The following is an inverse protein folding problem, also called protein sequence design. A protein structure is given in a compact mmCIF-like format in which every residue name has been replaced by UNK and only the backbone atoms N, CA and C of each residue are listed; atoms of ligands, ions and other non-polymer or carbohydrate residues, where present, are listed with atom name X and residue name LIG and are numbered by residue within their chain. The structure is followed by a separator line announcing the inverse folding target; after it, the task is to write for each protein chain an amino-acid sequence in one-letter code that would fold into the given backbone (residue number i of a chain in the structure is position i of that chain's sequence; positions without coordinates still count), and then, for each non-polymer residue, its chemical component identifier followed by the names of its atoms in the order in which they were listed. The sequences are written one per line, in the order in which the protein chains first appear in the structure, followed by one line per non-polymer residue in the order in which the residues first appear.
data_IF_424052660369
#
_entry.id   IF_424052660369
#
_cell.length_a   1.000
_cell.length_b   1.000
_cell.length_c   1.000
_cell.angle_alpha   90.00
_cell.angle_beta   90.00
_cell.angle_gamma   90.00
#
_symmetry.space_group_name_H-M   'P 1'
#
loop_
_entity.id
_entity.type
_entity.pdbx_description
1 polymer ?
#
# COMPACT_ATOMS: atom_id res chain seq x y z
N UNK A 1 -31.55 4.65 -4.90
CA UNK A 1 -31.28 5.81 -4.32
C UNK A 1 -29.68 5.77 -4.39
N UNK A 2 -28.75 6.66 -5.48
CA UNK A 2 -27.78 7.16 -5.85
C UNK A 2 -26.57 7.70 -4.70
N UNK A 3 -25.95 6.50 -4.19
CA UNK A 3 -25.27 6.74 -2.85
C UNK A 3 -23.78 7.77 -3.18
N UNK A 4 -24.03 8.73 -2.72
CA UNK A 4 -22.92 9.63 -3.09
C UNK A 4 -22.16 9.20 -2.33
N UNK A 5 -20.46 8.84 -2.93
CA UNK A 5 -18.98 8.49 -3.19
C UNK A 5 -18.76 9.87 -2.88
N UNK A 6 -18.99 9.95 -1.10
CA UNK A 6 -18.01 10.56 -0.74
C UNK A 6 -16.62 10.97 -1.52
N UNK A 7 -16.34 11.74 -2.27
CA UNK A 7 -14.81 11.55 -2.72
C UNK A 7 -14.12 12.25 -1.37
N UNK A 8 -13.03 11.74 -1.09
CA UNK A 8 -12.30 11.75 0.24
C UNK A 8 -11.28 12.97 -0.39
N UNK A 9 -12.09 14.44 0.15
CA UNK A 9 -11.06 15.37 -0.16
C UNK A 9 -9.81 15.42 0.32
N UNK A 10 -9.35 14.56 1.27
CA UNK A 10 -8.17 14.18 2.27
C UNK A 10 -6.69 14.00 1.28
N UNK A 11 -6.27 15.26 1.30
CA UNK A 11 -4.78 15.39 0.31
C UNK A 11 -3.76 14.45 1.43
N UNK A 12 -3.62 14.87 3.03
CA UNK A 12 -2.80 14.32 4.16
C UNK A 12 -2.74 12.72 3.56
N UNK A 13 -1.58 12.72 3.37
CA UNK A 13 -0.46 10.99 2.80
C UNK A 13 -0.46 10.52 4.29
N UNK A 14 -0.68 11.00 5.86
CA UNK A 14 -0.29 10.32 6.90
C UNK A 14 -2.06 9.83 7.12
N UNK A 15 -3.04 10.45 6.57
CA UNK A 15 -4.19 9.98 6.68
C UNK A 15 -4.88 8.63 6.00
N UNK A 16 -4.34 9.60 4.58
CA UNK A 16 -4.95 8.55 3.42
C UNK A 16 -3.98 6.69 3.76
N UNK A 17 -2.93 6.86 3.94
CA UNK A 17 -2.57 5.52 4.08
C UNK A 17 -3.33 4.98 5.25
N UNK A 18 -3.99 5.18 6.19
CA UNK A 18 -4.52 4.03 7.28
C UNK A 18 -5.39 3.23 6.53
N UNK A 19 -5.38 2.44 7.27
CA UNK A 19 -6.41 1.26 6.25
C UNK A 19 -5.79 -0.34 6.08
N UNK A 20 -6.91 -0.50 5.47
CA UNK A 20 -5.99 -2.24 4.79
C UNK A 20 -5.80 -1.69 3.11
N UNK A 21 -5.00 -2.56 2.71
CA UNK A 21 -4.71 -2.75 1.23
C UNK A 21 -4.03 -4.08 0.63
N UNK A 22 -4.19 -4.02 -0.04
CA UNK A 22 -4.15 -5.99 -0.72
C UNK A 22 -3.51 -5.68 -2.37
N UNK A 23 -2.03 -6.01 -2.52
CA UNK A 23 -1.46 -5.99 -3.80
C UNK A 23 -2.15 -7.03 -5.05
N UNK A 24 -2.26 -5.97 -6.13
CA UNK A 24 -3.00 -6.69 -7.61
C UNK A 24 -2.20 -6.18 -8.55
N UNK A 25 -0.99 -5.58 -8.30
CA UNK A 25 -0.02 -5.79 -9.58
C UNK A 25 1.37 -5.34 -8.67
N UNK A 26 2.31 -6.13 -9.30
CA UNK A 26 3.69 -6.03 -9.06
C UNK A 26 4.57 -6.07 -10.46
N UNK A 27 5.72 -5.43 -10.34
CA UNK A 27 7.24 -5.34 -11.54
C UNK A 27 7.69 -4.16 -11.78
N UNK A 28 7.79 -4.20 -13.14
CA UNK A 28 9.01 -2.98 -13.82
C UNK A 28 8.35 -2.12 -14.44
N UNK A 29 8.18 -1.51 -15.58
CA UNK A 29 7.34 -0.13 -16.25
C UNK A 29 6.22 -0.95 -16.94
N UNK A 30 6.58 -1.82 -18.44
CA UNK A 30 5.76 -2.52 -19.10
C UNK A 30 5.30 -3.94 -18.50
N UNK A 31 6.16 -4.82 -17.68
CA UNK A 31 6.35 -5.72 -17.19
C UNK A 31 6.00 -5.94 -16.04
N UNK A 32 4.28 -5.34 -16.03
CA UNK A 32 4.12 -5.29 -14.69
C UNK A 32 2.67 -7.11 -14.57
N UNK A 33 2.91 -8.06 -13.50
CA UNK A 33 2.05 -9.06 -13.61
C UNK A 33 0.93 -8.89 -12.26
N UNK A 34 -0.15 -9.34 -12.84
CA UNK A 34 -0.84 -9.14 -12.00
C UNK A 34 -1.15 -10.10 -10.83
N UNK A 35 -1.34 -9.79 -9.55
CA UNK A 35 -0.66 -10.41 -8.01
C UNK A 35 -2.14 -10.61 -8.13
N UNK A 36 -2.12 -12.56 -7.45
CA UNK A 36 -3.40 -13.17 -7.14
C UNK A 36 -2.92 -13.18 -5.29
N UNK A 37 -2.87 -12.12 -4.44
CA UNK A 37 -2.88 -12.31 -3.43
C UNK A 37 -3.00 -13.06 -2.25
N UNK A 38 -4.07 -13.77 -3.04
CA UNK A 38 -4.55 -14.90 -2.17
C UNK A 38 -5.28 -14.50 -0.69
N UNK A 39 -5.51 -13.17 -0.35
CA UNK A 39 -5.74 -12.69 0.67
C UNK A 39 -5.31 -11.80 1.43
N UNK A 40 -3.68 -11.71 1.06
CA UNK A 40 -2.60 -11.12 1.69
C UNK A 40 -2.95 -9.52 2.01
N UNK A 41 -2.99 -9.29 3.26
CA UNK A 41 -2.68 -7.43 2.78
C UNK A 41 -1.95 -7.46 4.19
N UNK A 42 -1.74 -5.99 3.57
CA UNK A 42 -1.39 -5.38 4.33
C UNK A 42 -2.15 -3.97 5.71
N UNK A 43 -1.89 -3.80 7.11
CA UNK A 43 -2.66 -2.47 7.22
C UNK A 43 -2.32 -1.77 8.29
N UNK A 44 -2.08 -0.31 7.64
CA UNK A 44 -1.31 0.71 8.72
C UNK A 44 -2.29 1.44 9.82
N UNK A 45 -1.87 1.35 10.87
CA UNK A 45 -2.48 1.34 11.98
C UNK A 45 -2.42 2.86 12.29
N UNK A 46 -2.72 3.70 13.02
CA UNK A 46 -2.98 5.28 13.19
C UNK A 46 -1.61 5.73 14.15
N UNK A 47 -1.03 4.40 15.06
CA UNK A 47 0.08 4.04 16.14
C UNK A 47 1.12 4.25 15.34
N UNK A 48 1.43 4.23 13.93
CA UNK A 48 2.59 3.67 13.12
C UNK A 48 3.10 2.66 13.13
N UNK A 49 1.96 1.69 13.26
CA UNK A 49 2.27 0.13 13.22
C UNK A 49 1.38 -0.08 11.87
N UNK A 50 2.36 -0.88 11.44
CA UNK A 50 1.46 -1.53 10.05
C UNK A 50 1.77 -3.13 10.28
N UNK A 51 0.89 -3.70 10.09
CA UNK A 51 0.21 -5.43 10.23
C UNK A 51 0.20 -6.00 8.49
N UNK A 52 1.03 -7.04 8.47
CA UNK A 52 1.11 -7.90 7.30
C UNK A 52 0.41 -9.37 7.81
N UNK A 53 -0.59 -9.47 6.89
CA UNK A 53 -1.09 -10.69 6.99
C UNK A 53 -0.94 -11.66 6.00
N UNK A 54 -0.28 -13.40 6.49
CA UNK A 54 -0.26 -14.09 5.25
C UNK A 54 -1.06 -15.18 5.40
N UNK A 55 -1.53 -15.28 4.45
CA UNK A 55 -2.83 -16.24 4.48
C UNK A 55 -2.26 -17.81 4.73
N UNK A 56 -1.22 -17.87 4.02
CA UNK A 56 -0.32 -19.75 3.85
C UNK A 56 -0.58 -19.93 5.34
N UNK A 57 -0.14 -18.71 6.44
CA UNK A 57 0.44 -19.33 7.18
C UNK A 57 -0.41 -18.97 8.68
N UNK A 58 -1.47 -17.73 8.25
CA UNK A 58 -2.15 -17.42 8.60
C UNK A 58 -1.65 -16.73 10.37
N UNK A 59 -0.25 -16.38 10.33
CA UNK A 59 0.61 -15.09 11.06
C UNK A 59 0.42 -13.85 10.42
N UNK A 60 0.47 -13.24 11.73
CA UNK A 60 0.04 -11.69 11.50
C UNK A 60 1.94 -10.90 12.36
N UNK A 61 2.61 -9.85 11.38
CA UNK A 61 3.65 -9.39 11.49
C UNK A 61 3.41 -8.41 11.93
N UNK A 62 4.35 -7.52 12.64
CA UNK A 62 4.40 -6.06 13.40
C UNK A 62 5.55 -5.28 12.71
N UNK A 63 5.39 -4.20 12.17
CA UNK A 63 6.35 -3.17 11.86
C UNK A 63 6.00 -2.00 11.84
N UNK A 64 7.16 -0.82 12.09
CA UNK A 64 6.78 -0.07 11.91
C UNK A 64 6.72 0.88 10.75
N UNK A 65 6.10 2.16 10.72
CA UNK A 65 6.35 2.82 9.37
C UNK A 65 6.47 3.87 9.85
N UNK A 66 6.42 5.30 8.93
CA UNK A 66 5.96 6.57 8.97
C UNK A 66 6.02 6.72 7.69
N UNK A 67 5.31 8.00 7.60
CA UNK A 67 5.22 8.66 5.81
C UNK A 67 5.66 10.16 6.04
N UNK A 68 6.47 10.78 5.61
CA UNK A 68 6.59 12.44 4.25
C UNK A 68 6.40 12.54 3.23
N UNK A 69 7.67 12.65 2.49
CA UNK A 69 7.86 12.68 1.28
C UNK A 69 8.12 11.17 1.02
N UNK A 70 8.49 10.53 1.52
CA UNK A 70 9.26 9.02 1.39
C UNK A 70 7.73 7.88 2.20
N UNK A 71 7.25 6.97 2.44
CA UNK A 71 7.04 6.10 2.91
C UNK A 71 8.42 4.90 3.03
N UNK A 72 8.41 5.25 4.79
CA UNK A 72 9.37 4.39 5.21
C UNK A 72 9.15 3.22 6.02
N UNK A 73 9.69 2.50 5.67
CA UNK A 73 9.10 0.75 6.39
C UNK A 73 10.36 0.19 6.72
N UNK A 74 10.62 0.34 8.19
CA UNK A 74 11.57 -0.60 8.85
C UNK A 74 13.40 -0.01 7.74
N UNK A 75 13.70 -1.07 6.98
CA UNK A 75 14.96 -0.42 6.87
C UNK A 75 14.80 -0.39 5.40
N UNK A 76 13.65 -0.30 4.66
CA UNK A 76 12.89 0.33 3.37
C UNK A 76 12.24 1.55 3.49
N UNK A 77 12.73 2.13 1.91
CA UNK A 77 11.65 3.19 1.52
C UNK A 77 11.40 3.55 0.45
N UNK A 78 10.24 4.32 0.20
CA UNK A 78 9.56 4.07 -1.24
C UNK A 78 8.80 5.85 -1.54
N UNK A 79 9.07 5.69 -2.55
CA UNK A 79 8.00 6.74 -3.14
C UNK A 79 6.23 6.40 -3.32
N UNK A 80 5.90 7.32 -3.09
CA UNK A 80 4.39 6.65 -3.10
C UNK A 80 3.61 7.64 -3.82
N UNK A 81 2.41 7.43 -4.31
CA UNK A 81 1.47 7.81 -5.22
C UNK A 81 -0.14 7.44 -4.47
N UNK A 82 -0.97 8.32 -4.46
CA UNK A 82 -2.03 7.82 -4.09
C UNK A 82 -3.14 7.99 -5.55
N UNK A 83 -3.87 7.57 -5.70
CA UNK A 83 -4.69 7.50 -7.04
C UNK A 83 -5.99 6.88 -6.89
N UNK A 84 -6.99 7.16 -7.53
CA UNK A 84 -8.58 6.65 -8.04
C UNK A 84 -8.91 7.09 -6.90
N UNK A 85 -9.60 8.41 -6.21
CA UNK A 85 -9.81 9.01 -5.13
C UNK A 85 -9.30 8.04 -3.77
N UNK A 86 -7.98 7.92 -3.68
CA UNK A 86 -7.26 7.46 -2.81
C UNK A 86 -7.85 6.31 -2.27
N UNK A 87 -8.41 5.14 -3.26
CA UNK A 87 -8.97 3.86 -3.45
C UNK A 87 -7.45 2.97 -3.66
N UNK A 88 -6.34 3.34 -4.80
CA UNK A 88 -5.02 2.72 -4.95
C UNK A 88 -3.93 3.72 -4.54
N UNK A 89 -2.81 2.72 -4.34
CA UNK A 89 -1.60 3.35 -3.92
C UNK A 89 -0.39 2.62 -4.64
N UNK A 90 0.37 3.30 -5.52
CA UNK A 90 1.76 3.25 -5.83
C UNK A 90 2.61 3.01 -5.15
N UNK A 91 3.57 1.99 -5.34
CA UNK A 91 4.95 2.20 -4.23
C UNK A 91 5.99 2.12 -5.28
N UNK A 92 6.95 2.82 -5.52
CA UNK A 92 8.00 2.58 -5.97
C UNK A 92 8.97 2.02 -5.07
N UNK A 93 10.37 1.18 -4.98
CA UNK A 93 11.41 1.65 -4.29
C UNK A 93 12.08 3.00 -4.14
N UNK A 94 12.66 3.40 -3.61
CA UNK A 94 13.70 4.44 -3.74
C UNK A 94 14.78 4.06 -3.74
N UNK A 95 15.01 2.96 -3.52
CA UNK A 95 17.13 2.61 -3.42
C UNK A 95 16.71 1.79 -4.84
N UNK A 96 18.27 2.34 -5.87
CA UNK A 96 18.81 2.30 -6.95
C UNK A 96 18.61 0.74 -7.43
N UNK A 97 18.33 -0.17 -6.94
CA UNK A 97 18.43 -1.99 -7.06
C UNK A 97 17.87 -2.95 -6.64
N UNK A 98 16.25 -2.37 -7.22
CA UNK A 98 15.18 -3.01 -6.98
C UNK A 98 14.71 -3.50 -8.16
N UNK A 99 15.28 -5.11 -8.80
CA UNK A 99 14.48 -5.94 -10.48
C UNK A 99 13.09 -5.47 -10.71
N UNK A 100 12.24 -5.23 -9.39
CA UNK A 100 11.33 -4.99 -9.15
C UNK A 100 10.37 -3.87 -8.35
N UNK A 101 10.77 -2.64 -9.42
CA UNK A 101 10.56 -1.32 -8.46
C UNK A 101 9.09 -1.22 -8.02
N UNK A 102 8.62 -1.69 -8.72
CA UNK A 102 6.76 -1.10 -8.43
C UNK A 102 5.66 -1.97 -7.99
N UNK A 103 4.87 -1.50 -6.98
CA UNK A 103 3.90 -2.53 -6.77
C UNK A 103 2.55 -1.42 -6.74
N UNK A 104 1.10 -1.94 -6.80
CA UNK A 104 0.07 -1.36 -6.99
C UNK A 104 -0.48 -2.03 -6.11
N UNK A 105 -1.29 -1.40 -5.25
CA UNK A 105 -2.24 -1.94 -4.01
C UNK A 105 -3.47 -1.27 -4.01
N UNK A 106 -4.65 -1.95 -3.60
CA UNK A 106 -6.07 -1.49 -3.78
C UNK A 106 -6.53 -1.60 -2.38
N UNK A 107 -7.55 -0.78 -1.67
CA UNK A 107 -7.78 -0.80 -0.53
C UNK A 107 -9.17 -1.78 -0.31
N UNK A 108 -9.17 -2.03 0.64
CA UNK A 108 -9.98 -3.56 1.07
C UNK A 108 -10.77 -2.89 2.34
N UNK A 109 -11.88 -2.85 2.13
CA UNK A 109 -13.08 -2.73 3.09
C UNK A 109 -13.49 -3.61 4.24
#
# INVERSE_FOLDING_TARGET
MTGCEKISNETDPAKIIIGKWEIIEFGSGSNRDMVDSHGEYVEYCRDSIKIVYQPDTKKYFRYKYWIDSLLHEESDYFKYEFFDKNQKMRLDFASCIAEFPTSIWERIK
#
